data_IF_085990604202
#
_entry.id   IF_085990604202
#
_cell.length_a   1.000
_cell.length_b   1.000
_cell.length_c   1.000
_cell.angle_alpha   90.00
_cell.angle_beta   90.00
_cell.angle_gamma   90.00
#
_symmetry.space_group_name_H-M   'P 1'
#
loop_
_entity.id
_entity.type
_entity.pdbx_description
1 polymer ?
#
# COMPACT_ATOMS: atom_id res chain seq x y z
N UNK A 1 -3.11 37.03 -4.41
CA UNK A 1 -1.59 35.98 -3.48
C UNK A 1 -1.47 35.61 -2.27
N UNK A 2 -2.00 34.61 -1.94
CA UNK A 2 -2.89 33.61 -0.70
C UNK A 2 -1.74 33.21 -0.28
N UNK A 3 -0.66 33.45 1.14
CA UNK A 3 0.16 32.36 1.66
C UNK A 3 -0.97 31.38 1.92
N UNK A 4 -0.25 30.49 2.07
CA UNK A 4 -0.34 29.16 2.59
C UNK A 4 -0.66 29.02 4.46
N UNK A 5 -1.71 28.37 4.57
CA UNK A 5 -1.77 27.90 6.36
C UNK A 5 -0.73 27.13 6.37
N UNK A 6 0.35 27.49 7.45
CA UNK A 6 0.63 26.62 8.59
C UNK A 6 -0.11 26.06 9.41
N UNK A 7 0.00 24.69 9.26
CA UNK A 7 -0.79 23.36 10.36
C UNK A 7 -0.35 23.81 11.66
N UNK A 8 -0.93 23.93 12.49
CA UNK A 8 -0.79 23.77 13.99
C UNK A 8 0.55 22.84 14.56
N UNK A 9 1.26 23.19 15.25
CA UNK A 9 2.45 22.32 16.35
C UNK A 9 1.15 21.78 17.09
N UNK A 10 1.15 20.07 17.12
CA UNK A 10 0.68 19.44 17.99
C UNK A 10 1.55 19.41 19.73
N UNK A 11 2.79 19.99 20.02
CA UNK A 11 3.47 19.76 21.29
C UNK A 11 4.04 21.10 21.62
N UNK A 12 3.56 21.98 21.92
CA UNK A 12 4.37 23.08 22.57
C UNK A 12 3.70 23.30 24.00
N UNK A 13 4.46 22.29 25.12
CA UNK A 13 4.22 22.94 26.07
C UNK A 13 5.79 22.87 27.01
N UNK A 14 5.78 23.95 27.00
CA UNK A 14 7.57 24.46 27.98
C UNK A 14 6.65 24.44 29.35
N UNK A 15 7.93 23.72 30.50
CA UNK A 15 7.90 24.07 31.76
C UNK A 15 9.50 24.33 32.06
N UNK A 16 9.49 24.92 32.78
CA UNK A 16 10.78 26.30 33.26
C UNK A 16 11.91 26.13 33.85
N UNK A 17 13.29 26.52 33.55
CA UNK A 17 14.25 26.56 33.82
C UNK A 17 14.49 26.63 35.51
N UNK A 18 15.30 25.92 35.67
CA UNK A 18 15.57 25.92 37.39
C UNK A 18 17.32 25.82 37.09
N UNK A 19 17.44 27.21 37.69
CA UNK A 19 18.77 27.74 37.73
C UNK A 19 18.69 27.41 39.65
N UNK A 20 20.03 26.69 39.34
CA UNK A 20 21.13 26.51 40.65
C UNK A 20 22.08 25.09 40.58
N UNK A 21 23.28 26.35 40.10
CA UNK A 21 24.28 25.38 40.34
C UNK A 21 25.41 23.95 39.75
N UNK A 22 25.78 24.22 38.98
CA UNK A 22 26.30 23.12 38.11
C UNK A 22 28.39 23.03 37.95
N UNK A 23 29.04 22.78 38.56
CA UNK A 23 30.63 22.76 38.73
C UNK A 23 30.88 22.81 36.93
N UNK A 24 32.12 23.77 36.68
CA UNK A 24 32.46 23.68 35.01
C UNK A 24 33.02 22.28 34.51
N UNK A 25 31.78 21.89 33.56
CA UNK A 25 31.89 20.76 32.57
C UNK A 25 33.26 20.71 32.17
N UNK A 26 33.75 19.74 32.14
CA UNK A 26 34.90 19.11 30.89
C UNK A 26 34.77 19.55 29.40
N UNK A 27 36.03 20.04 28.34
CA UNK A 27 35.92 20.86 27.49
C UNK A 27 34.84 19.58 26.45
N UNK A 28 33.62 19.81 26.12
CA UNK A 28 33.05 19.36 25.39
C UNK A 28 33.57 19.46 23.84
N UNK A 29 34.40 17.96 24.22
CA UNK A 29 35.03 17.79 22.32
C UNK A 29 33.62 18.11 21.55
N UNK A 30 33.72 19.20 20.52
CA UNK A 30 33.07 19.37 19.35
C UNK A 30 31.84 18.74 18.71
N UNK A 31 31.19 17.94 19.08
CA UNK A 31 29.83 17.34 18.58
C UNK A 31 29.89 18.10 17.03
N UNK A 32 30.00 17.89 16.02
CA UNK A 32 30.11 18.30 15.04
C UNK A 32 28.33 17.75 14.62
N UNK A 33 27.78 19.09 14.30
CA UNK A 33 26.01 18.81 14.19
C UNK A 33 25.88 17.15 13.08
N UNK A 34 25.08 16.90 14.05
CA UNK A 34 24.60 15.38 12.76
C UNK A 34 23.95 16.13 12.12
N UNK A 35 23.76 15.83 10.72
CA UNK A 35 23.18 16.14 9.71
C UNK A 35 21.66 15.48 9.66
N UNK A 36 21.03 16.51 9.74
CA UNK A 36 19.46 15.97 10.01
C UNK A 36 19.14 15.27 8.49
N UNK A 37 19.38 14.04 8.51
CA UNK A 37 18.85 13.13 7.29
C UNK A 37 17.47 13.50 7.11
N UNK A 38 16.90 13.90 5.55
CA UNK A 38 15.83 14.05 5.97
C UNK A 38 15.06 12.69 5.57
N UNK A 39 14.76 12.45 6.15
CA UNK A 39 14.00 10.87 5.44
C UNK A 39 12.60 11.40 4.52
N UNK A 40 12.49 10.72 3.49
CA UNK A 40 11.84 10.83 2.93
C UNK A 40 10.38 9.57 2.64
N UNK A 41 9.47 9.54 2.32
CA UNK A 41 8.41 8.40 2.57
C UNK A 41 8.03 8.09 1.00
N UNK A 42 7.97 6.74 0.74
CA UNK A 42 7.54 6.41 -0.78
C UNK A 42 6.47 5.07 -0.27
N UNK A 43 4.58 5.69 -1.06
CA UNK A 43 3.83 4.65 -0.23
C UNK A 43 3.36 3.98 -2.35
N UNK A 44 3.22 2.78 -1.85
CA UNK A 44 3.08 2.31 -3.58
C UNK A 44 1.74 1.42 -2.82
N UNK A 45 1.00 1.67 -3.75
CA UNK A 45 -0.66 1.00 -3.81
C UNK A 45 -0.77 0.03 -5.08
N UNK A 46 -0.59 -1.04 -4.67
CA UNK A 46 -1.16 -2.20 -5.83
C UNK A 46 -1.87 -2.80 -5.87
N UNK A 47 -3.18 -1.76 -6.81
CA UNK A 47 -4.46 -1.83 -7.02
C UNK A 47 -4.78 -3.19 -7.58
N UNK A 48 -4.08 -4.02 -8.41
CA UNK A 48 -4.46 -5.36 -9.21
C UNK A 48 -3.48 -6.17 -8.60
N UNK A 49 -3.03 -6.38 -7.46
CA UNK A 49 -2.25 -7.38 -6.90
C UNK A 49 -3.17 -8.78 -6.88
N UNK A 50 -4.78 -8.13 -6.40
CA UNK A 50 -5.81 -9.64 -6.68
C UNK A 50 -5.27 -10.36 -8.00
N UNK A 51 -5.76 -9.96 -9.10
CA UNK A 51 -4.92 -10.64 -10.45
C UNK A 51 -3.61 -10.76 -10.84
N UNK A 52 -2.68 -10.11 -10.32
CA UNK A 52 -1.46 -10.18 -10.60
C UNK A 52 -0.78 -11.34 -10.03
N UNK A 53 -1.44 -11.73 -8.51
CA UNK A 53 -0.38 -12.96 -8.07
C UNK A 53 -1.46 -14.17 -9.03
N UNK A 54 -2.07 -14.26 -9.31
CA UNK A 54 -2.78 -15.53 -10.44
C UNK A 54 -1.26 -15.19 -11.75
N UNK A 55 -0.98 -16.41 -12.19
CA UNK A 55 -0.13 -16.30 -13.53
C UNK A 55 -1.64 -15.72 -14.63
N UNK A 56 -0.50 -14.97 -15.54
CA UNK A 56 -1.19 -13.92 -16.63
C UNK A 56 -1.78 -15.37 -17.71
N UNK A 57 -3.27 -15.24 -17.84
CA UNK A 57 -4.14 -15.99 -18.55
C UNK A 57 -3.06 -16.04 -19.82
N UNK A 58 -3.19 -17.59 -20.26
CA UNK A 58 -2.34 -18.34 -21.25
C UNK A 58 -2.76 -17.57 -22.77
N UNK A 59 -3.97 -16.79 -22.91
CA UNK A 59 -4.12 -16.15 -24.08
C UNK A 59 -4.58 -14.56 -23.58
N UNK A 60 -3.67 -13.78 -23.96
CA UNK A 60 -3.55 -12.11 -23.63
C UNK A 60 -5.21 -11.72 -23.87
N UNK A 61 -6.36 -12.76 -24.55
CA UNK A 61 -7.49 -12.16 -24.92
C UNK A 61 -8.51 -13.23 -24.07
N UNK A 62 -7.83 -13.81 -23.05
CA UNK A 62 -8.81 -14.37 -22.18
C UNK A 62 -9.46 -13.58 -21.61
N UNK A 63 -10.80 -13.20 -21.25
CA UNK A 63 -11.89 -12.63 -20.23
C UNK A 63 -11.45 -13.41 -18.78
N UNK A 64 -10.80 -12.47 -17.60
CA UNK A 64 -9.95 -13.11 -16.28
C UNK A 64 -10.89 -12.06 -15.61
N UNK A 65 -11.43 -12.71 -14.83
CA UNK A 65 -11.80 -11.69 -12.99
C UNK A 65 -11.42 -12.77 -11.86
N UNK A 66 -11.44 -11.85 -10.66
CA UNK A 66 -11.18 -12.63 -9.00
C UNK A 66 -11.85 -12.25 -8.48
N UNK A 67 -13.11 -12.59 -8.15
CA UNK A 67 -14.33 -12.85 -7.30
C UNK A 67 -14.01 -12.62 -5.87
N UNK A 68 -14.67 -11.72 -4.65
CA UNK A 68 -14.53 -12.10 -3.09
C UNK A 68 -16.10 -12.21 -2.84
N UNK A 69 -15.93 -12.56 -1.48
CA UNK A 69 -17.30 -12.94 -0.65
C UNK A 69 -17.88 -14.56 -1.30
N UNK A 70 -19.01 -14.92 -0.74
CA UNK A 70 -19.77 -16.12 -0.41
C UNK A 70 -21.27 -15.96 -0.91
N UNK A 71 -21.81 -16.83 -1.19
CA UNK A 71 -23.05 -16.59 -1.94
C UNK A 71 -23.72 -15.94 -2.61
N UNK A 72 -24.42 -15.40 -2.25
CA UNK A 72 -25.71 -14.01 -2.87
C UNK A 72 -24.29 -12.74 -2.92
N UNK A 73 -23.81 -12.61 -2.06
CA UNK A 73 -22.63 -11.82 -1.79
C UNK A 73 -21.49 -11.11 -2.69
N UNK A 74 -21.44 -12.75 -3.75
CA UNK A 74 -19.91 -12.27 -4.09
C UNK A 74 -20.24 -11.80 -5.31
N UNK A 75 -18.85 -10.69 -5.54
CA UNK A 75 -19.26 -9.21 -6.24
C UNK A 75 -17.46 -9.69 -7.01
N UNK A 76 -17.66 -9.30 -7.85
CA UNK A 76 -15.99 -8.79 -9.32
C UNK A 76 -14.93 -8.07 -7.63
N UNK A 77 -13.49 -8.49 -7.46
CA UNK A 77 -13.39 -7.69 -6.64
C UNK A 77 -12.13 -6.83 -8.01
N UNK A 78 -11.76 -7.50 -9.07
CA UNK A 78 -11.28 -7.01 -10.25
C UNK A 78 -11.15 -7.88 -11.40
N UNK A 79 -10.63 -6.89 -12.36
CA UNK A 79 -10.77 -7.86 -13.88
C UNK A 79 -9.40 -7.38 -15.01
N UNK A 80 -9.39 -8.56 -15.52
CA UNK A 80 -8.19 -8.13 -16.72
C UNK A 80 -9.17 -7.35 -17.99
N UNK A 81 -8.19 -6.44 -18.71
CA UNK A 81 -8.61 -5.79 -19.71
C UNK A 81 -9.87 -6.30 -20.91
N UNK A 82 -9.27 -7.69 -20.77
CA UNK A 82 -9.95 -8.45 -21.65
C UNK A 82 -11.73 -8.27 -21.39
N UNK A 83 -12.10 -9.01 -19.78
CA UNK A 83 -13.05 -8.63 -19.30
C UNK A 83 -13.38 -7.33 -19.15
N UNK A 84 -12.93 -6.52 -18.99
CA UNK A 84 -13.25 -5.08 -18.88
C UNK A 84 -13.73 -4.35 -20.49
N UNK A 85 -13.12 -4.85 -21.59
CA UNK A 85 -13.19 -4.90 -23.05
C UNK A 85 -15.02 -5.00 -23.23
N UNK A 86 -15.97 -6.05 -22.39
CA UNK A 86 -16.86 -7.00 -22.70
C UNK A 86 -18.15 -6.32 -21.53
N UNK A 87 -16.96 -5.25 -20.83
CA UNK A 87 -18.10 -4.52 -20.01
C UNK A 87 -18.28 -4.93 -18.46
N UNK A 88 -17.21 -6.31 -18.12
CA UNK A 88 -17.07 -6.62 -16.48
C UNK A 88 -16.39 -5.11 -15.86
N UNK A 89 -16.80 -4.90 -14.82
CA UNK A 89 -16.49 -3.87 -14.05
C UNK A 89 -16.10 -4.49 -12.41
N UNK A 90 -15.27 -3.73 -11.48
CA UNK A 90 -15.23 -4.24 -10.18
C UNK A 90 -16.32 -3.96 -9.81
N UNK A 91 -16.34 -4.41 -8.18
CA UNK A 91 -17.65 -4.52 -7.46
C UNK A 91 -19.10 -4.97 -7.81
N UNK A 92 -19.54 -5.09 -9.31
CA UNK A 92 -20.50 -5.29 -9.43
C UNK A 92 -20.82 -7.03 -9.63
N UNK A 93 -22.17 -7.17 -8.94
CA UNK A 93 -22.21 -8.96 -8.62
C UNK A 93 -22.11 -9.57 -9.32
N UNK A 94 -21.55 -11.47 -8.67
CA UNK A 94 -21.01 -11.67 -10.21
C UNK A 94 -22.10 -12.44 -11.69
N UNK A 95 -22.98 -12.88 -10.64
CA UNK A 95 -24.18 -12.56 -12.13
C UNK A 95 -24.32 -11.76 -13.09
N UNK A 96 -23.46 -10.47 -12.19
CA UNK A 96 -24.35 -9.54 -13.51
C UNK A 96 -23.00 -9.65 -14.49
N UNK A 97 -21.49 -9.97 -13.83
CA UNK A 97 -20.38 -10.26 -14.57
C UNK A 97 -20.39 -10.94 -15.44
N UNK A 98 -21.27 -12.04 -15.16
CA UNK A 98 -21.32 -13.28 -16.42
C UNK A 98 -22.83 -13.45 -17.11
N UNK A 99 -23.18 -12.37 -17.28
CA UNK A 99 -24.38 -12.27 -18.10
C UNK A 99 -23.67 -11.29 -19.28
N UNK A 100 -22.76 -10.43 -18.76
CA UNK A 100 -21.79 -9.30 -19.98
C UNK A 100 -21.00 -11.11 -20.47
N UNK A 101 -20.26 -11.53 -20.00
CA UNK A 101 -19.14 -12.11 -20.27
C UNK A 101 -19.21 -13.81 -19.73
N UNK A 102 -20.08 -14.65 -20.82
CA UNK A 102 -20.65 -16.06 -19.87
C UNK A 102 -19.16 -16.91 -20.08
N UNK A 103 -17.94 -16.64 -20.40
CA UNK A 103 -16.88 -17.35 -20.76
C UNK A 103 -16.22 -16.90 -19.98
N UNK A 104 -15.94 -15.73 -18.67
CA UNK A 104 -15.17 -15.05 -18.22
C UNK A 104 -14.69 -16.38 -16.91
N UNK A 105 -13.13 -16.31 -16.90
CA UNK A 105 -12.51 -17.00 -15.99
C UNK A 105 -12.80 -16.36 -14.69
N UNK A 106 -12.86 -17.18 -13.75
CA UNK A 106 -13.37 -16.65 -12.48
C UNK A 106 -12.09 -17.29 -11.60
N UNK A 107 -11.77 -16.65 -10.86
CA UNK A 107 -10.98 -17.22 -9.25
C UNK A 107 -11.52 -16.55 -8.26
N UNK A 108 -11.42 -17.00 -7.13
CA UNK A 108 -11.63 -16.49 -6.17
C UNK A 108 -10.73 -16.32 -5.29
N UNK A 109 -10.75 -14.77 -5.05
CA UNK A 109 -9.75 -14.36 -3.84
C UNK A 109 -8.62 -15.20 -3.21
N UNK A 110 -7.49 -15.08 -3.45
CA UNK A 110 -6.56 -15.87 -2.65
C UNK A 110 -5.71 -14.77 -1.35
N UNK A 111 -5.47 -14.59 -0.71
CA UNK A 111 -5.37 -13.96 0.66
C UNK A 111 -3.79 -14.23 0.69
N UNK A 112 -3.56 -15.96 0.16
CA UNK A 112 -1.89 -16.41 1.05
C UNK A 112 -1.35 -15.69 -0.35
N UNK A 113 -1.81 -16.08 -1.51
CA UNK A 113 -0.95 -15.66 -2.61
C UNK A 113 -0.59 -14.10 -3.14
N UNK A 114 -1.70 -13.56 -2.42
CA UNK A 114 -1.38 -12.09 -2.08
C UNK A 114 -0.25 -11.95 -1.27
N UNK A 115 -0.45 -11.67 0.06
CA UNK A 115 0.51 -11.98 0.87
C UNK A 115 1.93 -12.17 0.59
N UNK A 116 2.34 -13.48 -0.12
CA UNK A 116 3.66 -14.53 -0.66
C UNK A 116 3.94 -13.16 -1.71
N UNK A 117 3.34 -12.81 -2.38
CA UNK A 117 3.11 -11.33 -3.52
C UNK A 117 4.05 -10.55 -2.98
N UNK A 118 3.16 -9.62 -1.75
CA UNK A 118 3.63 -8.65 -1.39
C UNK A 118 4.91 -8.82 -0.11
N UNK A 119 5.50 -9.85 0.33
CA UNK A 119 6.70 -10.29 0.91
C UNK A 119 7.92 -10.37 0.21
N UNK A 120 7.68 -10.96 -1.19
CA UNK A 120 8.66 -10.85 -2.76
C UNK A 120 9.16 -9.28 -2.95
N UNK A 121 7.84 -8.45 -3.38
CA UNK A 121 8.18 -6.85 -3.12
C UNK A 121 8.79 -6.27 -2.13
N UNK A 122 8.45 -6.35 -1.28
CA UNK A 122 9.48 -5.98 0.66
C UNK A 122 10.55 -6.34 0.20
N UNK A 123 11.17 -7.61 -0.08
CA UNK A 123 12.68 -8.24 0.39
C UNK A 123 13.14 -7.40 -0.71
N UNK A 124 12.69 -6.91 -2.08
CA UNK A 124 13.14 -6.45 -3.40
C UNK A 124 13.52 -5.05 -2.78
N UNK A 125 12.49 -4.40 -2.42
CA UNK A 125 12.59 -3.26 -1.79
C UNK A 125 13.57 -2.90 -0.60
N UNK A 126 13.87 -3.46 0.14
CA UNK A 126 14.68 -3.79 1.50
C UNK A 126 16.15 -3.56 0.67
N UNK A 127 16.43 -4.12 -0.72
CA UNK A 127 17.77 -3.65 -1.11
C UNK A 127 18.27 -2.12 -1.40
N UNK A 128 17.24 -1.12 -1.01
CA UNK A 128 17.09 0.59 -1.11
C UNK A 128 17.36 1.06 -0.06
N UNK A 129 16.33 0.27 0.81
CA UNK A 129 16.15 1.13 2.51
C UNK A 129 15.98 -0.07 3.00
N UNK A 130 16.60 -0.05 4.29
CA UNK A 130 15.85 -0.89 5.89
C UNK A 130 14.90 -0.06 5.94
N UNK A 131 13.94 0.62 6.03
CA UNK A 131 12.57 1.23 5.91
C UNK A 131 11.41 0.65 5.23
N UNK A 132 11.37 -0.68 5.24
CA UNK A 132 9.87 -1.14 5.11
C UNK A 132 8.87 -1.53 5.62
N UNK A 133 7.71 -1.12 4.91
CA UNK A 133 6.26 -1.65 5.92
C UNK A 133 4.90 -1.85 4.93
N UNK A 134 4.33 -2.60 5.47
CA UNK A 134 2.76 -2.75 4.64
C UNK A 134 1.55 -2.99 6.06
N UNK A 135 0.61 -2.31 5.43
CA UNK A 135 -0.35 -2.20 5.85
C UNK A 135 -1.49 -3.84 6.01
N UNK A 136 -1.02 -4.96 4.81
CA UNK A 136 -1.04 -6.14 4.62
C UNK A 136 -1.77 -7.32 5.50
N UNK A 137 -2.83 -7.16 6.35
CA UNK A 137 -2.84 -8.31 7.46
C UNK A 137 -2.62 -7.86 8.96
N UNK A 138 -2.88 -6.83 9.37
CA UNK A 138 -2.89 -6.95 11.24
C UNK A 138 -4.48 -6.54 11.30
#
# INVERSE_FOLDING_TARGET
>A
MVPRGRSLPLFEEVLPAQAGNEPPRPPQSGTAPAARTKALWLCVYLLRLPLEVFARPESPAQAFAVSEGEGSQQRILACNRAAAALGVRPLQSLNSALALAPELLLKARDLAMERAALVRCLNWAGQYTSHVHSDFGN
#
